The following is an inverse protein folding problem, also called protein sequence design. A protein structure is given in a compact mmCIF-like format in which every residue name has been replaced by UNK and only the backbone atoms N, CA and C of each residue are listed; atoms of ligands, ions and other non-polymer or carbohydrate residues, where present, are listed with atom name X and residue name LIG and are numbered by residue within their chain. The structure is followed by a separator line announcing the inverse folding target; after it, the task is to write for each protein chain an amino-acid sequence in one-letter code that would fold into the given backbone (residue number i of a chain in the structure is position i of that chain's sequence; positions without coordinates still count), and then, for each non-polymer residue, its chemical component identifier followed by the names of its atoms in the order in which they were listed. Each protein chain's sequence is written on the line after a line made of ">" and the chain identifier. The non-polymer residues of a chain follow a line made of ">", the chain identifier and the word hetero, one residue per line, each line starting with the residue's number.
data_IF_614823802035
#
_entry.id   IF_614823802035
#
_cell.length_a   1.000
_cell.length_b   1.000
_cell.length_c   1.000
_cell.angle_alpha   90.00
_cell.angle_beta   90.00
_cell.angle_gamma   90.00
#
_symmetry.space_group_name_H-M   'P 1'
#
loop_
_entity.id
_entity.type
_entity.pdbx_description
1 polymer ?
#
# COMPACT_ATOMS: atom_id res chain seq x y z
N UNK A 1 3.69 4.51 5.74
CA UNK A 1 4.13 5.16 5.44
C UNK A 1 4.83 6.01 6.64
N UNK A 2 4.10 6.59 7.42
CA UNK A 2 4.96 7.01 8.46
C UNK A 2 5.35 6.24 9.27
N UNK A 3 5.13 5.37 9.87
CA UNK A 3 5.19 4.31 11.09
C UNK A 3 6.19 3.36 10.93
N UNK A 4 6.14 2.67 9.60
CA UNK A 4 7.04 1.30 9.08
C UNK A 4 7.44 2.02 7.75
N UNK A 5 8.70 3.17 7.16
CA UNK A 5 8.48 3.42 5.52
C UNK A 5 9.34 2.02 5.52
N UNK A 6 10.41 1.45 5.77
CA UNK A 6 11.51 0.63 5.13
C UNK A 6 10.38 -0.35 4.84
N UNK A 7 9.42 -1.24 5.33
CA UNK A 7 8.88 -2.27 4.60
C UNK A 7 7.85 -1.76 3.58
N UNK A 8 7.65 -0.19 3.19
CA UNK A 8 7.34 0.06 1.71
C UNK A 8 8.08 0.09 0.55
N UNK A 9 9.77 0.43 1.16
CA UNK A 9 10.72 0.60 0.20
C UNK A 9 11.10 -0.97 0.06
N UNK A 10 11.34 -1.98 0.74
CA UNK A 10 11.67 -2.80 0.50
C UNK A 10 10.81 -3.74 -0.61
N UNK A 11 9.38 -3.33 -0.11
CA UNK A 11 8.11 -4.13 -1.21
C UNK A 11 8.07 -3.42 -1.97
N UNK A 12 8.50 -2.69 -2.70
CA UNK A 12 8.41 -1.62 -3.94
C UNK A 12 9.76 -2.42 -5.00
N UNK A 13 10.96 -2.62 -4.19
CA UNK A 13 12.31 -2.90 -4.94
C UNK A 13 11.93 -4.60 -4.97
N UNK A 14 11.17 -5.33 -4.30
CA UNK A 14 11.17 -6.53 -4.47
C UNK A 14 9.34 -6.48 -5.68
N UNK A 15 8.84 -5.74 -5.16
CA UNK A 15 7.91 -5.66 -6.77
C UNK A 15 8.75 -4.95 -7.80
N UNK A 16 9.29 -4.15 -8.11
CA UNK A 16 10.14 -3.65 -9.10
C UNK A 16 10.86 -4.77 -9.80
N UNK A 17 11.91 -5.59 -9.48
CA UNK A 17 12.45 -6.84 -9.42
C UNK A 17 11.80 -7.60 -10.12
N UNK A 18 10.74 -8.13 -9.59
CA UNK A 18 9.54 -8.91 -10.00
C UNK A 18 9.09 -8.49 -11.58
N UNK A 19 8.96 -7.47 -11.68
CA UNK A 19 8.32 -6.83 -12.48
C UNK A 19 9.12 -6.37 -13.63
N UNK A 20 10.22 -6.39 -13.55
CA UNK A 20 11.27 -5.92 -14.20
C UNK A 20 11.38 -4.29 -14.43
N UNK A 21 10.53 -3.33 -13.51
CA UNK A 21 10.61 -2.19 -13.54
C UNK A 21 12.20 -1.64 -13.47
N UNK A 22 12.17 -0.10 -13.98
CA UNK A 22 13.04 0.51 -13.14
C UNK A 22 13.49 1.55 -12.47
N UNK A 23 11.73 1.93 -12.49
CA UNK A 23 12.14 3.32 -11.64
C UNK A 23 10.26 2.56 -10.60
N UNK A 24 10.74 2.89 -9.44
CA UNK A 24 9.19 3.33 -8.12
C UNK A 24 8.79 4.50 -7.81
N UNK A 25 7.77 4.84 -8.33
CA UNK A 25 7.15 5.90 -7.67
C UNK A 25 5.75 5.87 -7.11
N UNK A 26 6.31 6.59 -5.73
CA UNK A 26 5.22 6.37 -4.83
C UNK A 26 4.32 7.75 -4.57
N UNK A 27 3.63 7.29 -4.98
CA UNK A 27 2.82 8.87 -4.71
C UNK A 27 1.49 8.69 -3.39
N UNK A 28 1.98 10.04 -3.16
CA UNK A 28 1.50 10.66 -1.99
C UNK A 28 0.54 11.47 -1.91
N UNK A 29 -0.67 11.18 -1.36
CA UNK A 29 -1.76 12.25 -1.40
C UNK A 29 -1.20 13.90 -0.77
N UNK A 30 -1.71 14.82 -1.10
CA UNK A 30 -0.93 16.28 -0.24
C UNK A 30 -1.00 16.34 0.89
N UNK A 31 -2.08 15.90 1.19
CA UNK A 31 -2.38 16.50 2.52
C UNK A 31 -1.66 15.47 3.80
N UNK A 32 -0.83 14.51 3.28
CA UNK A 32 -0.37 13.61 3.99
C UNK A 32 1.69 14.10 4.17
N UNK A 33 1.93 15.33 4.34
CA UNK A 33 2.88 15.83 4.18
C UNK A 33 4.33 15.63 5.24
N UNK A 34 3.26 15.26 6.54
CA UNK A 34 4.63 14.86 7.64
C UNK A 34 4.63 13.59 7.19
N UNK A 35 4.06 12.57 5.97
CA UNK A 35 4.41 10.98 5.99
C UNK A 35 5.33 11.02 5.19
N UNK A 36 5.33 12.35 3.97
CA UNK A 36 6.13 12.05 3.10
C UNK A 36 7.01 12.42 3.03
N UNK A 37 7.69 13.89 4.35
CA UNK A 37 8.93 13.72 4.96
C UNK A 37 9.47 12.49 5.58
N UNK A 38 8.81 11.86 6.35
CA UNK A 38 9.89 10.65 6.74
C UNK A 38 9.67 9.40 5.94
N UNK A 39 8.95 9.26 4.76
CA UNK A 39 9.31 8.35 3.73
C UNK A 39 10.32 8.64 2.96
N UNK A 40 10.68 10.09 2.91
CA UNK A 40 11.50 10.70 1.72
C UNK A 40 13.17 10.55 2.79
N UNK A 41 13.31 10.37 3.84
CA UNK A 41 14.06 10.13 4.70
C UNK A 41 14.55 9.05 5.20
N UNK A 42 13.74 8.09 4.91
CA UNK A 42 13.83 6.51 5.05
C UNK A 42 14.36 6.02 3.64
N UNK A 43 14.20 6.88 2.66
CA UNK A 43 14.68 7.00 1.53
C UNK A 43 16.03 6.99 1.49
N UNK A 44 16.76 8.25 1.46
CA UNK A 44 17.46 8.80 1.94
C UNK A 44 18.38 7.98 2.62
N UNK A 45 18.13 6.97 3.65
CA UNK A 45 18.84 5.91 4.75
C UNK A 45 18.45 4.71 3.80
N UNK A 46 17.74 4.62 2.80
CA UNK A 46 17.69 3.06 2.13
C UNK A 46 19.13 3.40 1.25
N UNK A 47 19.02 4.24 0.75
CA UNK A 47 19.74 4.72 -0.89
C UNK A 47 21.44 4.80 -0.34
N UNK A 48 21.79 5.63 1.00
CA UNK A 48 22.63 5.61 1.67
C UNK A 48 23.71 4.26 1.98
N UNK A 49 22.50 3.29 2.50
CA UNK A 49 22.94 1.83 3.48
C UNK A 49 23.31 1.28 1.24
N UNK A 50 22.52 0.98 0.70
CA UNK A 50 23.00 0.71 -0.70
C UNK A 50 24.63 0.93 -1.14
N UNK A 51 24.82 2.79 -1.27
CA UNK A 51 26.12 2.93 -1.79
C UNK A 51 27.45 2.33 -0.76
N UNK A 52 26.50 2.50 0.56
CA UNK A 52 27.66 2.00 1.91
C UNK A 52 28.29 0.30 1.13
N UNK A 53 26.44 -0.70 1.19
CA UNK A 53 26.99 -1.61 0.34
C UNK A 53 28.05 -1.90 -0.78
N UNK A 54 28.10 -0.90 -1.46
CA UNK A 54 28.40 -0.80 -2.67
C UNK A 54 30.04 -0.68 -2.76
N UNK A 55 30.70 -0.36 -1.71
CA UNK A 55 31.90 0.39 -1.48
C UNK A 55 32.54 -0.34 -0.45
N UNK A 56 31.51 -1.08 0.65
CA UNK A 56 32.21 -2.10 1.39
C UNK A 56 32.49 -3.67 0.90
N UNK A 57 33.88 -3.86 0.99
CA UNK A 57 34.79 -5.11 0.77
C UNK A 57 35.42 -5.06 -0.62
N UNK A 58 36.80 -4.78 -1.13
CA UNK A 58 37.85 -5.27 -2.12
C UNK A 58 37.41 -4.80 -3.14
N UNK A 59 37.01 -3.09 -3.85
CA UNK A 59 37.29 -2.87 -4.93
C UNK A 59 36.73 -3.39 -5.95
N UNK A 60 35.80 -3.89 -5.95
CA UNK A 60 34.67 -4.46 -6.99
C UNK A 60 33.30 -3.96 -6.79
N UNK A 61 32.58 -2.90 -7.70
CA UNK A 61 31.43 -3.35 -7.18
C UNK A 61 30.85 -4.28 -7.43
N UNK A 62 29.91 -4.82 -6.39
CA UNK A 62 29.00 -6.39 -6.34
C UNK A 62 28.22 -6.18 -6.62
N UNK A 63 27.27 -5.04 -7.09
CA UNK A 63 25.80 -5.00 -7.46
C UNK A 63 25.42 -3.73 -8.26
N UNK A 64 25.62 -3.74 -9.85
CA UNK A 64 24.71 -2.90 -9.95
C UNK A 64 23.85 -2.11 -9.42
N UNK A 65 23.29 -1.32 -8.48
CA UNK A 65 22.09 -1.04 -8.27
C UNK A 65 20.94 -1.25 -9.21
N UNK A 66 19.91 -2.79 -9.43
CA UNK A 66 19.24 -2.82 -10.53
C UNK A 66 17.96 -1.68 -10.67
N UNK A 67 18.32 -0.50 -9.96
CA UNK A 67 17.35 0.93 -9.99
C UNK A 67 17.96 1.57 -9.54
N UNK A 68 17.50 2.96 -9.93
CA UNK A 68 17.30 3.81 -10.19
C UNK A 68 16.07 4.56 -9.88
N UNK A 69 15.99 4.14 -8.67
CA UNK A 69 14.33 4.63 -8.00
C UNK A 69 14.07 6.19 -7.65
N UNK A 70 13.89 6.36 -8.82
CA UNK A 70 13.39 7.86 -8.66
C UNK A 70 11.93 7.84 -8.03
N UNK A 71 11.65 8.23 -6.67
CA UNK A 71 10.38 8.03 -5.73
C UNK A 71 9.66 9.22 -5.86
N UNK A 72 9.13 9.39 -6.70
CA UNK A 72 7.94 10.80 -7.54
C UNK A 72 6.71 10.95 -6.23
N UNK A 73 7.05 12.08 -5.90
CA UNK A 73 5.57 12.39 -4.83
C UNK A 73 4.25 13.00 -5.06
N UNK A 74 2.61 12.41 -5.57
CA UNK A 74 2.12 13.49 -5.99
C UNK A 74 0.38 12.59 -5.79
N UNK A 75 -0.91 13.17 -5.79
CA UNK A 75 -2.35 12.78 -5.39
C UNK A 75 -3.58 12.62 -6.39
N UNK A 76 -3.75 11.58 -6.69
CA UNK A 76 -5.16 11.00 -6.80
C UNK A 76 -5.54 9.32 -7.48
N UNK A 77 -6.25 9.05 -7.96
CA UNK A 77 -6.35 7.48 -8.55
C UNK A 77 -6.12 6.70 -9.14
N UNK A 78 -5.28 5.32 -9.75
CA UNK A 78 -4.90 4.48 -11.21
C UNK A 78 -4.58 5.33 -12.00
N UNK A 79 -5.95 5.65 -13.04
CA UNK A 79 -5.23 6.25 -14.28
C UNK A 79 -5.32 8.10 -13.99
N UNK A 80 -5.94 8.72 -13.02
CA UNK A 80 -5.53 9.84 -13.30
C UNK A 80 -4.67 10.28 -12.21
N UNK A 81 -3.97 9.29 -11.29
CA UNK A 81 -2.66 9.41 -10.96
C UNK A 81 -1.41 9.39 -11.78
N UNK A 82 -1.53 8.69 -13.05
CA UNK A 82 -0.87 8.61 -14.16
C UNK A 82 -0.69 10.03 -14.76
N UNK A 83 -1.71 10.62 -15.05
CA UNK A 83 -1.91 11.32 -15.55
C UNK A 83 -1.42 12.85 -14.65
N UNK A 84 -1.73 12.22 -13.73
CA UNK A 84 -1.25 13.56 -12.79
C UNK A 84 0.63 13.74 -11.82
N UNK A 85 0.93 12.20 -12.38
CA UNK A 85 2.38 12.51 -12.28
C UNK A 85 2.89 12.74 -13.90
N UNK A 86 2.35 13.31 -14.84
CA UNK A 86 2.35 13.25 -16.12
C UNK A 86 2.35 14.92 -15.87
N UNK A 87 2.32 15.92 -15.13
CA UNK A 87 2.22 17.30 -15.01
C UNK A 87 0.94 17.72 -15.53
N UNK A 88 -0.37 16.81 -15.90
CA UNK A 88 -1.50 17.02 -16.18
C UNK A 88 -2.40 16.92 -15.35
N UNK A 89 -3.87 17.37 -15.84
CA UNK A 89 -5.09 17.72 -14.63
C UNK A 89 -5.22 16.37 -14.52
N UNK A 90 -5.50 15.36 -13.31
CA UNK A 90 -5.66 14.66 -13.12
C UNK A 90 -7.07 13.57 -13.63
N UNK A 91 -7.00 13.83 -14.78
CA UNK A 91 -8.37 13.07 -15.16
C UNK A 91 -8.03 11.58 -15.68
N UNK A 92 -9.15 10.91 -15.31
CA UNK A 92 -8.70 9.52 -15.88
C UNK A 92 -9.06 9.22 -17.25
N UNK A 93 -7.85 8.07 -17.86
CA UNK A 93 -7.65 8.02 -18.70
C UNK A 93 -9.08 6.83 -19.09
N UNK A 94 -9.39 6.70 -19.97
CA UNK A 94 -10.22 6.06 -21.05
C UNK A 94 -9.62 4.57 -21.25
N UNK A 95 -10.65 3.93 -20.81
CA UNK A 95 -9.96 2.28 -21.19
C UNK A 95 -10.41 1.80 -22.41
N UNK A 96 -9.80 1.53 -23.77
CA UNK A 96 -8.15 0.75 -23.66
C UNK A 96 -7.55 2.13 -24.34
N UNK A 97 -6.43 2.32 -23.65
CA UNK A 97 -5.06 1.24 -23.47
C UNK A 97 -5.14 1.05 -22.24
N UNK A 98 -4.48 -0.02 -21.55
CA UNK A 98 -4.18 -0.09 -19.68
C UNK A 98 -3.18 0.20 -19.62
N UNK A 99 -3.13 0.83 -18.46
CA UNK A 99 -1.63 1.45 -17.88
C UNK A 99 -0.45 -0.12 -17.51
N UNK A 100 -0.56 -1.24 -17.65
CA UNK A 100 -0.09 -2.44 -18.05
C UNK A 100 0.86 -2.57 -18.87
N UNK A 101 -0.18 -1.62 -20.03
CA UNK A 101 0.70 -1.48 -21.38
C UNK A 101 1.31 -0.61 -21.88
N UNK A 102 0.43 0.77 -21.49
CA UNK A 102 0.77 2.18 -21.95
C UNK A 102 0.02 3.28 -21.00
N UNK A 103 1.34 3.18 -19.60
CA UNK A 103 1.42 3.69 -18.19
C UNK A 103 1.59 4.79 -18.37
N UNK A 104 3.04 4.70 -17.02
CA UNK A 104 3.20 6.16 -16.91
C UNK A 104 4.31 6.59 -18.16
N UNK A 105 4.37 8.07 -18.83
CA UNK A 105 5.03 8.49 -19.62
C UNK A 105 5.23 7.98 -20.86
N UNK A 106 3.78 6.76 -21.09
CA UNK A 106 4.03 5.96 -22.30
C UNK A 106 4.77 4.75 -22.20
N UNK A 107 5.25 4.06 -20.65
CA UNK A 107 6.10 3.01 -20.52
C UNK A 107 4.96 2.02 -19.62
N UNK A 108 4.85 0.92 -19.78
CA UNK A 108 4.08 -0.01 -19.16
C UNK A 108 4.20 -0.12 -17.35
N UNK A 109 3.23 0.47 -16.98
CA UNK A 109 3.17 0.26 -15.55
C UNK A 109 2.20 0.00 -14.51
N UNK A 110 2.54 -0.71 -13.99
CA UNK A 110 1.84 -1.48 -12.54
C UNK A 110 1.07 -0.81 -11.37
N UNK A 111 -0.53 0.02 -11.02
CA UNK A 111 -0.27 1.03 -10.23
C UNK A 111 -0.65 0.29 -8.97
N UNK A 112 -0.23 -0.31 -7.81
CA UNK A 112 -0.55 -1.03 -6.65
C UNK A 112 -0.79 -0.22 -5.66
N UNK A 113 -1.41 -0.38 -4.52
CA UNK A 113 -1.49 0.16 -2.79
C UNK A 113 -0.58 -0.06 -2.28
N UNK A 114 0.11 0.76 -1.77
CA UNK A 114 1.20 0.61 -0.28
C UNK A 114 0.85 -0.27 0.31
N UNK A 115 -0.28 -0.70 0.67
CA UNK A 115 -0.06 -2.05 1.64
C UNK A 115 -0.27 -3.26 0.70
N UNK A 116 -0.57 -3.31 -0.50
CA UNK A 116 -0.45 -4.42 -1.17
C UNK A 116 0.98 -4.66 -1.31
N UNK A 117 2.09 -3.36 -1.96
CA UNK A 117 3.30 -3.56 -1.86
C UNK A 117 4.11 -3.73 -0.37
N UNK A 118 3.89 -3.36 0.23
CA UNK A 118 4.26 -3.91 1.86
C UNK A 118 4.37 -4.80 2.43
N UNK A 119 3.04 -5.94 1.77
CA UNK A 119 2.96 -6.97 2.08
C UNK A 119 4.32 -7.84 1.54
N UNK A 120 4.25 -7.46 0.44
CA UNK A 120 5.42 -8.50 -0.40
C UNK A 120 6.66 -9.05 0.24
N UNK A 121 7.21 -7.84 1.16
CA UNK A 121 8.59 -8.71 1.88
C UNK A 121 8.31 -9.67 3.30
N UNK A 122 7.13 -9.53 3.93
CA UNK A 122 6.73 -10.45 4.75
C UNK A 122 6.40 -11.90 3.96
N UNK A 123 5.43 -11.95 2.75
CA UNK A 123 5.64 -13.12 1.96
C UNK A 123 6.38 -13.56 1.57
N UNK A 124 7.57 -12.57 0.83
CA UNK A 124 8.76 -13.42 0.61
C UNK A 124 9.47 -13.73 1.33
N UNK A 125 9.59 -13.29 2.70
CA UNK A 125 10.16 -13.81 3.66
C UNK A 125 9.39 -15.59 4.32
N UNK A 126 8.31 -15.35 4.75
CA UNK A 126 7.84 -16.09 5.62
C UNK A 126 7.23 -17.50 4.55
N UNK A 127 7.15 -17.38 3.02
CA UNK A 127 6.44 -18.28 2.23
C UNK A 127 4.92 -17.81 1.63
N UNK A 128 4.42 -17.94 0.59
CA UNK A 128 3.45 -17.67 0.03
C UNK A 128 2.28 -18.65 0.73
N UNK A 129 2.59 -20.01 1.12
CA UNK A 129 1.27 -20.87 1.43
C UNK A 129 1.24 -20.53 3.44
N UNK A 130 1.79 -19.38 3.71
CA UNK A 130 1.94 -18.83 5.20
C UNK A 130 0.92 -17.90 5.01
N UNK A 131 1.09 -16.83 3.88
CA UNK A 131 0.08 -15.43 3.36
C UNK A 131 -1.45 -16.21 3.33
N UNK A 132 -0.98 -17.51 2.42
CA UNK A 132 -2.23 -18.20 2.52
C UNK A 132 -2.86 -19.14 3.09
N UNK A 133 -2.79 -19.17 4.33
CA UNK A 133 -2.93 -19.61 5.70
C UNK A 133 -4.51 -19.03 6.20
N UNK A 134 -4.48 -17.71 6.02
CA UNK A 134 -5.03 -16.57 6.53
C UNK A 134 -6.70 -16.30 5.46
N UNK A 135 -7.72 -16.49 6.10
CA UNK A 135 -8.88 -15.89 5.22
C UNK A 135 -9.80 -17.07 4.64
N UNK A 136 -10.13 -16.91 3.84
CA UNK A 136 -10.78 -17.69 3.08
C UNK A 136 -10.79 -18.24 1.92
N UNK A 137 -10.95 -19.07 1.29
CA UNK A 137 -10.24 -19.23 -0.28
C UNK A 137 -10.91 -18.00 -1.48
N UNK A 138 -9.78 -17.66 -2.01
CA UNK A 138 -9.77 -16.38 -3.11
C UNK A 138 -9.97 -15.20 -2.21
N UNK A 139 -9.59 -15.42 -1.33
CA UNK A 139 -9.72 -13.85 -0.18
C UNK A 139 -9.01 -14.29 1.15
N UNK A 140 -7.62 -14.41 0.91
CA UNK A 140 -6.10 -14.45 1.78
C UNK A 140 -5.90 -13.25 2.31
N UNK A 141 -4.86 -13.33 3.44
CA UNK A 141 -4.26 -13.30 3.51
C UNK A 141 -4.52 -12.01 4.83
N UNK A 142 -4.05 -11.29 5.85
CA UNK A 142 -4.28 -9.74 6.75
C UNK A 142 -4.64 -8.87 5.81
N UNK A 143 -5.16 -8.14 6.55
CA UNK A 143 -5.65 -6.46 6.22
C UNK A 143 -5.97 -5.83 7.48
N UNK A 144 -4.88 -4.81 6.74
CA UNK A 144 -5.11 -3.35 7.99
C UNK A 144 -6.89 -2.82 7.33
N UNK A 145 -7.58 -2.61 8.06
CA UNK A 145 -8.92 -2.51 9.14
C UNK A 145 -8.74 -1.14 9.53
N UNK A 146 -9.23 0.09 9.01
CA UNK A 146 -9.47 1.34 9.72
C UNK A 146 -10.60 1.24 9.89
N UNK A 147 -11.23 0.92 11.39
CA UNK A 147 -12.53 1.07 12.06
C UNK A 147 -12.51 2.71 12.80
N UNK A 148 -13.65 3.28 11.80
CA UNK A 148 -13.75 4.83 12.07
C UNK A 148 -15.27 4.76 12.07
N UNK A 149 -15.57 6.22 12.86
CA UNK A 149 -17.48 6.43 13.06
C UNK A 149 -17.57 6.47 14.59
N UNK A 150 -18.87 5.80 14.18
CA UNK A 150 -19.55 5.25 16.31
C UNK A 150 -18.97 4.44 16.59
N UNK A 151 -17.96 4.19 16.98
CA UNK A 151 -17.39 3.02 17.63
C UNK A 151 -16.88 3.64 19.37
N UNK A 152 -16.40 2.65 20.17
CA UNK A 152 -16.44 2.76 21.12
C UNK A 152 -14.74 3.56 21.28
N UNK A 153 -13.92 2.48 20.76
CA UNK A 153 -12.67 3.31 20.73
C UNK A 153 -12.23 2.81 19.11
N UNK A 154 -12.10 4.03 17.95
CA UNK A 154 -11.82 4.01 16.88
C UNK A 154 -10.69 3.53 16.29
N UNK A 155 -9.84 2.55 15.38
CA UNK A 155 -8.35 2.25 15.65
C UNK A 155 -8.60 2.27 14.11
N UNK A 156 -7.55 1.70 13.44
CA UNK A 156 -6.79 0.69 12.46
C UNK A 156 -5.90 -0.39 13.32
N UNK A 157 -6.32 -1.56 12.85
CA UNK A 157 -5.89 -2.89 12.74
C UNK A 157 -5.59 -3.78 12.07
N UNK A 158 -3.99 -4.43 12.16
CA UNK A 158 -3.88 -5.60 11.17
C UNK A 158 -4.63 -6.84 11.94
N UNK A 159 -5.54 -7.60 10.82
CA UNK A 159 -6.54 -8.69 11.31
C UNK A 159 -6.56 -9.32 9.96
N UNK A 160 -6.95 -10.81 10.20
CA UNK A 160 -7.01 -11.98 9.56
C UNK A 160 -8.39 -11.28 8.73
N UNK A 161 -8.06 -11.74 6.92
CA UNK A 161 -8.94 -11.18 6.10
C UNK A 161 -10.20 -12.40 6.33
N UNK A 162 -11.68 -12.10 6.27
CA UNK A 162 -12.73 -12.99 5.82
C UNK A 162 -13.28 -12.96 7.90
N UNK A 163 -12.30 -12.08 8.67
CA UNK A 163 -13.22 -12.08 9.92
C UNK A 163 -14.52 -11.58 10.15
N UNK A 164 -15.47 -11.94 10.48
CA UNK A 164 -17.13 -11.34 10.87
C UNK A 164 -16.76 -9.90 11.23
N UNK A 165 -17.41 -9.49 10.79
CA UNK A 165 -17.66 -7.91 11.03
C UNK A 165 -18.00 -7.28 12.29
N UNK A 166 -18.69 -8.63 12.98
CA UNK A 166 -19.57 -7.83 14.54
C UNK A 166 -18.05 -8.77 15.32
N UNK A 167 -17.69 -9.43 15.14
CA UNK A 167 -16.33 -9.77 15.69
C UNK A 167 -15.65 -8.42 15.92
N UNK A 168 -14.98 -8.25 14.25
CA UNK A 168 -13.80 -7.60 14.54
C UNK A 168 -13.98 -6.31 15.26
N UNK A 169 -15.29 -5.57 14.99
CA UNK A 169 -15.61 -4.37 16.01
C UNK A 169 -15.61 -4.74 17.22
N UNK A 170 -16.47 -5.34 17.85
CA UNK A 170 -16.45 -5.79 19.41
C UNK A 170 -15.22 -6.40 19.94
N UNK A 171 -14.44 -6.91 19.68
CA UNK A 171 -13.00 -7.03 19.86
C UNK A 171 -11.72 -6.12 19.73
N UNK A 172 -11.97 -5.21 18.62
CA UNK A 172 -10.93 -4.14 19.08
C UNK A 172 -10.75 -2.84 18.72
N UNK A 173 -12.30 -2.88 18.79
CA UNK A 173 -13.05 -1.18 19.07
C UNK A 173 -14.00 -1.05 20.71
N UNK A 174 -14.11 -2.40 20.96
CA UNK A 174 -15.06 -2.48 22.23
C UNK A 174 -16.47 -1.70 22.06
N UNK A 175 -16.94 -2.35 20.81
CA UNK A 175 -18.20 -2.18 20.50
C UNK A 175 -18.75 -0.92 19.62
N UNK A 176 -20.46 -1.23 19.34
CA UNK A 176 -20.53 0.25 18.37
C UNK A 176 -21.21 0.61 19.61
N UNK A 177 -21.08 2.42 19.76
CA UNK A 177 -21.37 3.33 21.09
C UNK A 177 -22.89 2.72 21.06
N UNK A 178 -22.97 2.76 22.28
CA UNK A 178 -24.81 2.08 22.41
C UNK A 178 -25.07 0.91 22.34
N UNK A 179 -24.01 0.40 22.27
CA UNK A 179 -23.92 -1.57 22.19
C UNK A 179 -24.47 -2.13 20.11
N UNK A 180 -24.35 -2.84 20.06
CA UNK A 180 -24.99 -3.75 18.63
C UNK A 180 -25.94 -3.46 17.95
N UNK A 181 -26.86 -3.06 19.40
CA UNK A 181 -28.31 -2.97 18.86
C UNK A 181 -28.74 -1.49 18.83
N UNK A 182 -27.81 -0.65 18.91
CA UNK A 182 -27.93 0.75 18.22
C UNK A 182 -27.58 0.92 17.11
N UNK A 183 -26.78 -0.45 16.67
CA UNK A 183 -26.45 0.24 15.20
C UNK A 183 -27.49 0.50 14.00
N UNK A 184 -26.89 1.19 13.52
CA UNK A 184 -27.94 1.69 11.92
C UNK A 184 -27.54 0.94 10.91
N UNK A 185 -26.31 1.15 10.73
CA UNK A 185 -25.80 0.63 9.02
C UNK A 185 -24.00 0.80 9.26
N UNK A 186 -23.34 0.20 8.35
CA UNK A 186 -21.81 0.58 8.41
C UNK A 186 -21.54 0.27 7.03
N UNK A 187 -20.63 0.75 6.54
CA UNK A 187 -19.75 1.17 5.23
C UNK A 187 -18.58 0.36 5.09
N UNK A 188 -18.54 -0.96 4.87
CA UNK A 188 -17.54 -2.03 5.11
C UNK A 188 -16.02 -1.55 4.71
N UNK A 189 -15.83 -0.92 3.08
CA UNK A 189 -14.83 -0.84 2.29
C UNK A 189 -14.70 0.39 1.84
N UNK A 190 -14.77 2.12 2.44
CA UNK A 190 -14.39 2.90 2.64
C UNK A 190 -15.92 3.31 1.87
N UNK A 191 -16.06 4.68 1.00
CA UNK A 191 -17.17 5.49 0.80
C UNK A 191 -17.55 4.79 -0.84
N UNK A 192 -16.92 3.76 -0.84
CA UNK A 192 -17.54 3.64 -2.49
C UNK A 192 -18.17 2.55 -2.80
N UNK A 193 -18.99 2.02 -1.22
CA UNK A 193 -19.20 0.21 -1.50
C UNK A 193 -20.65 1.14 -0.41
N UNK A 194 -21.75 -0.09 -0.63
CA UNK A 194 -23.19 0.37 -0.48
C UNK A 194 -23.03 0.12 1.48
N UNK A 195 -24.10 0.36 1.94
CA UNK A 195 -24.40 0.22 3.42
C UNK A 195 -24.42 -0.75 3.79
N UNK A 196 -23.99 -1.29 4.70
CA UNK A 196 -24.72 -2.89 5.02
C UNK A 196 -25.59 -2.41 5.87
N UNK A 197 -26.55 -2.51 6.09
CA UNK A 197 -28.21 -2.76 7.33
C UNK A 197 -27.53 -3.56 8.81
N UNK A 198 -27.99 -3.34 9.96
CA UNK A 198 -27.88 -3.60 10.61
C UNK A 198 -27.91 -5.77 10.53
N UNK A 199 -29.46 -5.83 9.94
CA UNK A 199 -29.37 -7.27 9.42
C UNK A 199 -28.72 -8.11 8.71
#
# INVERSE_FOLDING_TARGET
>A
MRHHPHKLIEGALIAGYAMGARAAYIYIRGEFYNEACILQEAIHEAYKALIESMEGKQGKPRLKPPFPADIGLFGCPTTALIESMEGKQGKPRLKPPFPADIGLFGCPTTVNNVETIASAPAICKRGAAWFASFGRERNHGTKLYCISGHVVNPCTVEEEMSVPLKELIERHCGGVIGGWDNLLAIIPGGSSVPLIPKE
#
